data_IF_812804005407
#
_entry.id   IF_812804005407
#
_cell.length_a   1.000
_cell.length_b   1.000
_cell.length_c   1.000
_cell.angle_alpha   90.00
_cell.angle_beta   90.00
_cell.angle_gamma   90.00
#
_symmetry.space_group_name_H-M   'P 1'
#
loop_
_entity.id
_entity.type
_entity.pdbx_description
1 polymer ?
#
# COMPACT_ATOMS: atom_id res chain seq x y z
N UNK A 1 -29.38 0.53 9.30
CA UNK A 1 -27.79 -0.12 9.38
C UNK A 1 -27.60 -1.40 8.76
N UNK A 2 -26.79 -1.29 7.50
CA UNK A 2 -26.98 -2.10 6.44
C UNK A 2 -26.32 -3.59 6.72
N UNK A 3 -27.08 -3.94 5.24
CA UNK A 3 -26.92 -5.49 5.06
C UNK A 3 -25.27 -5.80 4.99
N UNK A 4 -24.48 -5.32 4.39
CA UNK A 4 -23.15 -5.80 4.42
C UNK A 4 -22.92 -6.02 5.79
N UNK A 5 -22.95 -5.22 7.00
CA UNK A 5 -22.22 -6.16 7.86
C UNK A 5 -22.79 -7.12 8.74
N UNK A 6 -24.21 -7.54 8.37
CA UNK A 6 -24.93 -8.67 8.19
C UNK A 6 -23.74 -10.06 7.12
N UNK A 7 -23.61 -9.20 6.15
CA UNK A 7 -22.84 -10.61 5.34
C UNK A 7 -21.48 -11.15 5.79
N UNK A 8 -20.80 -9.76 6.24
CA UNK A 8 -19.20 -10.02 7.22
C UNK A 8 -19.35 -10.41 8.45
N UNK A 9 -20.56 -10.74 9.16
CA UNK A 9 -20.81 -11.56 9.99
C UNK A 9 -21.29 -13.21 10.25
N UNK A 10 -21.51 -13.46 8.77
CA UNK A 10 -21.51 -15.02 8.00
C UNK A 10 -20.38 -15.36 7.65
N UNK A 11 -19.45 -14.61 7.18
CA UNK A 11 -18.22 -15.47 6.88
C UNK A 11 -17.30 -16.11 8.04
N UNK A 12 -18.06 -16.97 8.49
CA UNK A 12 -17.06 -17.86 9.38
C UNK A 12 -15.81 -17.82 8.56
N UNK A 13 -14.81 -17.48 9.04
CA UNK A 13 -13.09 -18.19 8.26
C UNK A 13 -12.87 -19.81 8.97
N UNK A 14 -12.88 -20.58 7.87
CA UNK A 14 -12.81 -22.19 8.67
C UNK A 14 -13.71 -22.66 8.52
N UNK A 15 -13.71 -24.21 8.32
CA UNK A 15 -14.62 -25.18 8.71
C UNK A 15 -15.19 -25.48 9.85
N UNK A 16 -15.17 -24.40 10.55
CA UNK A 16 -15.51 -24.32 12.31
C UNK A 16 -14.21 -25.07 13.16
N UNK A 17 -12.99 -25.57 12.37
CA UNK A 17 -12.03 -25.52 13.45
C UNK A 17 -11.26 -24.00 13.86
N UNK A 18 -11.07 -24.00 15.57
CA UNK A 18 -10.84 -22.87 15.78
C UNK A 18 -8.72 -22.99 15.42
N UNK A 19 -8.94 -23.00 14.23
CA UNK A 19 -7.45 -22.90 13.57
C UNK A 19 -6.63 -21.74 13.82
N UNK A 20 -5.49 -21.47 14.31
CA UNK A 20 -5.19 -20.12 14.73
C UNK A 20 -4.39 -19.48 12.96
N UNK A 21 -4.73 -18.46 12.54
CA UNK A 21 -4.59 -18.24 11.05
C UNK A 21 -3.02 -17.26 11.59
N UNK A 22 -2.34 -18.05 11.07
CA UNK A 22 -1.14 -16.78 10.69
C UNK A 22 -0.97 -15.96 9.81
N UNK A 23 -1.36 -14.78 10.04
CA UNK A 23 -2.24 -13.25 9.95
C UNK A 23 -0.42 -12.52 8.92
N UNK A 24 0.51 -13.00 9.86
CA UNK A 24 2.12 -12.33 9.19
C UNK A 24 2.21 -13.03 7.71
N UNK A 25 1.72 -14.58 7.70
CA UNK A 25 2.39 -15.01 6.76
C UNK A 25 1.97 -14.87 5.49
N UNK A 26 0.59 -14.62 5.90
CA UNK A 26 -0.56 -14.29 4.74
C UNK A 26 -0.38 -12.75 4.27
N UNK A 27 -0.37 -12.25 5.01
CA UNK A 27 0.39 -10.54 4.41
C UNK A 27 1.69 -10.93 3.72
N UNK A 28 2.85 -11.24 4.71
CA UNK A 28 3.92 -11.69 3.61
C UNK A 28 3.43 -12.07 1.90
N UNK A 29 2.65 -12.86 1.78
CA UNK A 29 2.52 -13.53 0.83
C UNK A 29 1.88 -12.55 -0.18
N UNK A 30 0.93 -12.15 0.46
CA UNK A 30 0.20 -10.99 -0.29
C UNK A 30 0.94 -9.56 -0.49
N UNK A 31 1.93 -9.31 -0.05
CA UNK A 31 2.67 -8.30 -0.25
C UNK A 31 4.01 -8.16 -1.65
N UNK A 32 4.00 -10.49 -1.48
CA UNK A 32 4.54 -10.64 -2.29
C UNK A 32 4.02 -10.78 -3.97
N UNK A 33 3.05 -11.17 -3.78
CA UNK A 33 2.00 -10.75 -4.89
C UNK A 33 1.55 -10.11 -5.55
N UNK A 34 1.71 -8.78 -4.39
CA UNK A 34 1.59 -7.31 -4.95
C UNK A 34 2.82 -6.70 -6.04
N UNK A 35 4.06 -7.07 -5.16
CA UNK A 35 5.63 -7.01 -5.44
C UNK A 35 5.42 -7.19 -6.81
N UNK A 36 4.88 -8.72 -7.24
CA UNK A 36 5.24 -9.21 -8.21
C UNK A 36 4.42 -8.62 -9.18
N UNK A 37 2.96 -8.13 -9.30
CA UNK A 37 2.13 -7.42 -10.20
C UNK A 37 2.92 -6.35 -10.43
N UNK A 38 3.21 -5.39 -9.80
CA UNK A 38 3.37 -4.05 -9.64
C UNK A 38 4.98 -3.47 -10.33
N UNK A 39 6.01 -4.67 -10.31
CA UNK A 39 7.58 -4.62 -10.84
C UNK A 39 7.57 -5.58 -11.58
N UNK A 40 7.46 -6.50 -11.77
CA UNK A 40 7.32 -7.62 -12.77
C UNK A 40 6.52 -7.86 -13.82
N UNK A 41 5.16 -7.81 -13.80
CA UNK A 41 4.23 -8.26 -14.29
C UNK A 41 3.86 -6.97 -15.18
N UNK A 42 3.79 -5.47 -14.69
CA UNK A 42 3.36 -3.75 -14.18
C UNK A 42 1.29 -4.01 -14.69
N UNK A 43 0.67 -4.77 -14.30
CA UNK A 43 -0.11 -5.54 -14.32
C UNK A 43 -0.76 -5.56 -13.10
N UNK A 44 -1.25 -4.73 -12.05
CA UNK A 44 -1.72 -5.37 -10.62
C UNK A 44 -3.18 -4.20 -10.51
N UNK A 45 -3.85 -5.57 -9.29
CA UNK A 45 -5.37 -5.02 -8.52
C UNK A 45 -5.44 -4.01 -7.53
N UNK A 46 -5.48 -2.46 -8.34
CA UNK A 46 -5.88 -1.23 -7.17
C UNK A 46 -6.91 -1.77 -6.55
N UNK A 47 -7.78 -2.81 -6.07
CA UNK A 47 -8.86 -2.71 -5.15
C UNK A 47 -8.27 -3.74 -3.92
N UNK A 48 -7.31 -4.36 -3.72
CA UNK A 48 -7.31 -5.85 -2.53
C UNK A 48 -8.04 -6.00 -1.61
N UNK A 49 -9.31 -5.22 -1.68
CA UNK A 49 -10.62 -5.51 -0.47
C UNK A 49 -10.42 -7.13 0.37
N UNK A 50 -10.31 -6.87 1.80
CA UNK A 50 -10.27 -8.04 2.44
C UNK A 50 -11.34 -9.41 1.95
N UNK A 51 -12.25 -9.19 1.14
CA UNK A 51 -13.54 -9.48 0.09
C UNK A 51 -13.19 -10.15 -1.06
N UNK A 52 -12.07 -9.74 -1.72
CA UNK A 52 -11.55 -10.08 -2.73
C UNK A 52 -10.54 -11.31 -2.72
N UNK A 53 -10.22 -11.40 -1.28
CA UNK A 53 -9.31 -12.32 -1.25
C UNK A 53 -9.63 -13.82 -0.04
N UNK A 54 -9.26 -14.74 -0.55
CA UNK A 54 -9.86 -16.10 -0.42
C UNK A 54 -8.30 -17.21 0.27
N UNK A 55 -8.30 -17.19 1.58
CA UNK A 55 -7.76 -18.22 1.61
C UNK A 55 -7.37 -19.74 1.52
N UNK A 56 -7.20 -20.79 1.11
CA UNK A 56 -7.26 -21.84 0.72
C UNK A 56 -7.19 -23.01 1.43
N UNK A 57 -7.79 -24.28 1.72
CA UNK A 57 -8.10 -24.79 2.51
C UNK A 57 -6.24 -26.04 2.77
N UNK A 58 -5.17 -25.19 2.10
CA UNK A 58 -4.12 -26.05 2.54
C UNK A 58 -3.38 -24.97 3.67
N UNK A 59 -4.11 -23.54 3.87
CA UNK A 59 -3.90 -22.51 4.80
C UNK A 59 -2.60 -21.63 4.13
N UNK A 60 -2.30 -21.79 2.84
CA UNK A 60 -1.06 -20.75 2.84
C UNK A 60 -1.35 -20.06 1.04
N UNK A 61 -2.09 -20.70 0.42
CA UNK A 61 -2.36 -20.05 -0.59
C UNK A 61 -3.54 -19.44 -0.74
N UNK A 62 -3.95 -18.10 -1.66
CA UNK A 62 -4.71 -16.52 -1.73
C UNK A 62 -5.15 -17.02 -3.02
N UNK A 63 -6.41 -16.77 -2.97
CA UNK A 63 -7.51 -17.06 -4.39
C UNK A 63 -7.75 -15.53 -4.12
N UNK A 64 -7.14 -14.80 -5.51
CA UNK A 64 -7.98 -13.51 -5.98
C UNK A 64 -9.21 -13.54 -6.63
N UNK A 65 -10.24 -12.67 -6.36
CA UNK A 65 -11.41 -13.45 -7.08
C UNK A 65 -12.20 -11.70 -7.94
N UNK A 66 -11.62 -10.49 -7.39
CA UNK A 66 -11.85 -9.79 -8.37
C UNK A 66 -10.73 -8.64 -8.85
N UNK A 67 -11.20 -8.91 -10.36
CA UNK A 67 -10.01 -7.82 -11.20
C UNK A 67 -10.72 -6.46 -11.82
N UNK A 68 -11.97 -6.43 -11.05
CA UNK A 68 -12.51 -4.90 -11.41
C UNK A 68 -12.10 -3.55 -11.44
N UNK A 69 -11.14 -3.25 -10.81
CA UNK A 69 -9.81 -2.65 -10.69
C UNK A 69 -8.25 -2.79 -11.08
N UNK A 70 -8.11 -3.58 -11.98
CA UNK A 70 -6.92 -3.41 -12.51
C UNK A 70 -6.50 -2.17 -12.95
N UNK A 71 -5.05 -1.95 -13.06
CA UNK A 71 -3.89 -0.77 -13.58
C UNK A 71 -3.01 -1.72 -14.02
N UNK A 72 -2.82 -0.39 -15.11
CA UNK A 72 -1.44 -0.96 -16.18
C UNK A 72 -0.39 -0.03 -15.71
N UNK A 73 0.82 -0.66 -15.53
CA UNK A 73 2.00 -0.02 -15.09
C UNK A 73 3.39 0.32 -16.31
N UNK A 74 3.54 1.22 -17.06
CA UNK A 74 4.47 0.99 -18.24
C UNK A 74 6.08 1.00 -17.09
N UNK A 75 6.90 0.61 -17.95
CA UNK A 75 7.81 0.06 -17.44
C UNK A 75 8.71 0.92 -17.16
N UNK A 76 8.81 2.45 -17.49
CA UNK A 76 9.72 3.64 -16.82
C UNK A 76 8.93 3.94 -15.74
N UNK A 77 7.90 3.63 -15.73
CA UNK A 77 7.24 3.92 -13.92
C UNK A 77 7.67 3.03 -12.99
N UNK A 78 7.50 1.60 -13.36
CA UNK A 78 7.96 0.65 -12.82
C UNK A 78 9.36 0.50 -12.36
N UNK A 79 10.42 1.05 -13.39
CA UNK A 79 11.92 1.49 -12.62
C UNK A 79 11.66 2.65 -11.92
N UNK A 80 11.07 3.59 -11.68
CA UNK A 80 11.06 4.69 -11.52
C UNK A 80 10.57 4.25 -9.71
N UNK A 81 9.38 3.42 -9.65
CA UNK A 81 9.06 3.27 -8.16
C UNK A 81 10.09 2.31 -7.11
N UNK A 82 10.43 1.33 -8.42
CA UNK A 82 11.90 0.37 -7.63
C UNK A 82 12.87 1.28 -7.12
N UNK A 83 13.32 2.34 -7.85
CA UNK A 83 14.47 3.36 -7.34
C UNK A 83 14.10 3.81 -6.19
N UNK A 84 12.37 4.01 -6.30
CA UNK A 84 12.34 4.76 -5.31
C UNK A 84 12.11 4.18 -3.62
N UNK A 85 11.33 2.78 -4.04
CA UNK A 85 11.73 1.88 -2.44
C UNK A 85 13.18 1.67 -2.35
N UNK A 86 13.88 1.87 -3.16
CA UNK A 86 15.18 1.19 -2.95
C UNK A 86 15.60 2.86 -1.64
N UNK A 87 15.32 4.20 -2.50
CA UNK A 87 16.00 5.05 -2.00
C UNK A 87 14.96 5.42 -0.33
N UNK A 88 14.01 4.99 0.00
CA UNK A 88 13.28 4.97 0.95
C UNK A 88 14.13 3.89 1.86
N UNK A 89 14.30 2.22 1.67
CA UNK A 89 15.01 1.49 2.32
C UNK A 89 16.25 2.20 3.18
N UNK A 90 16.98 2.93 2.06
CA UNK A 90 18.34 3.84 2.51
C UNK A 90 18.05 4.81 3.07
N UNK A 91 17.17 5.19 3.60
CA UNK A 91 16.82 6.66 4.11
C UNK A 91 17.35 7.53 3.16
N UNK A 92 17.44 8.03 2.12
CA UNK A 92 17.78 9.06 1.55
C UNK A 92 16.57 9.87 1.10
N UNK A 93 16.62 11.17 1.92
CA UNK A 93 15.31 11.61 1.49
C UNK A 93 15.86 12.82 0.45
N UNK A 94 17.01 12.93 -0.27
CA UNK A 94 17.38 14.14 -1.13
C UNK A 94 17.25 12.88 -2.43
N UNK A 95 17.18 11.77 -2.70
CA UNK A 95 16.88 10.85 -3.52
C UNK A 95 15.05 10.87 -3.75
N UNK A 96 14.97 10.31 -2.44
CA UNK A 96 12.88 10.14 -2.29
C UNK A 96 12.49 11.61 -3.31
N UNK A 97 12.88 13.09 -3.17
CA UNK A 97 12.39 13.74 -3.07
C UNK A 97 12.33 14.40 -4.75
N UNK A 98 13.91 13.60 -5.06
CA UNK A 98 13.72 13.36 -6.50
C UNK A 98 13.05 12.43 -7.48
N UNK A 99 13.09 11.28 -7.32
CA UNK A 99 12.40 9.94 -7.59
C UNK A 99 10.64 10.53 -7.61
N UNK A 100 10.56 10.81 -6.62
CA UNK A 100 9.15 11.35 -6.61
C UNK A 100 8.70 12.64 -7.99
N UNK A 101 9.34 13.36 -7.90
CA UNK A 101 9.10 14.09 -8.71
C UNK A 101 9.13 13.84 -9.82
N UNK A 102 9.83 13.07 -10.54
CA UNK A 102 10.55 12.21 -11.58
C UNK A 102 8.84 11.04 -11.91
N UNK A 103 8.78 10.74 -11.21
CA UNK A 103 6.90 9.66 -10.86
C UNK A 103 6.09 10.87 -11.21
N UNK A 104 6.44 12.01 -11.25
CA UNK A 104 5.28 13.07 -11.32
C UNK A 104 4.03 13.38 -9.56
N UNK A 105 4.86 13.18 -8.84
CA UNK A 105 4.02 13.66 -7.41
C UNK A 105 4.28 15.33 -7.65
N UNK A 106 3.51 16.16 -7.48
CA UNK A 106 3.21 17.24 -7.19
C UNK A 106 2.41 17.72 -5.75
N UNK A 107 3.52 18.67 -5.33
CA UNK A 107 2.86 19.54 -4.00
C UNK A 107 3.17 20.50 -4.00
N UNK A 108 2.26 21.58 -3.04
CA UNK A 108 2.08 23.24 -3.25
C UNK A 108 3.82 23.63 -3.22
N UNK A 109 3.99 23.35 -2.20
CA UNK A 109 4.85 24.04 -1.71
C UNK A 109 6.53 23.01 -1.67
N UNK A 110 6.53 22.22 -2.28
CA UNK A 110 7.83 21.03 -2.59
C UNK A 110 8.41 20.99 -1.48
N UNK A 111 7.84 20.81 -0.30
CA UNK A 111 8.72 20.71 1.01
C UNK A 111 9.15 18.98 1.22
N UNK A 112 10.75 18.83 1.24
CA UNK A 112 11.59 17.80 1.13
C UNK A 112 10.79 16.94 2.15
N UNK A 113 10.95 17.76 3.18
CA UNK A 113 10.50 16.87 4.80
C UNK A 113 8.81 16.39 4.60
N UNK A 114 8.37 16.90 4.18
CA UNK A 114 7.17 16.80 4.40
C UNK A 114 6.56 15.54 2.92
N UNK A 115 7.13 15.44 2.08
CA UNK A 115 7.07 14.70 1.31
C UNK A 115 7.61 13.09 1.44
N UNK A 116 8.96 13.44 2.09
CA UNK A 116 9.81 12.07 2.48
C UNK A 116 9.27 11.44 3.53
N UNK A 117 8.17 12.54 4.40
CA UNK A 117 6.98 11.49 5.51
C UNK A 117 6.03 10.87 4.95
N UNK A 118 5.10 11.67 3.70
CA UNK A 118 4.19 11.39 3.07
C UNK A 118 4.52 10.08 2.29
N UNK A 119 5.55 9.93 1.73
CA UNK A 119 6.10 8.88 1.03
C UNK A 119 6.41 7.69 1.34
N UNK A 120 7.32 7.94 2.89
CA UNK A 120 7.58 6.89 3.88
C UNK A 120 6.41 6.22 4.02
N UNK A 121 5.46 6.98 4.69
CA UNK A 121 4.12 6.27 5.61
C UNK A 121 3.74 5.48 4.22
N UNK A 122 3.49 5.94 2.69
CA UNK A 122 2.75 5.07 1.70
C UNK A 122 3.57 3.96 1.46
N UNK A 123 4.57 3.77 1.22
CA UNK A 123 5.46 2.54 0.70
C UNK A 123 6.48 1.97 1.69
N UNK A 124 6.83 1.99 2.78
CA UNK A 124 7.73 1.90 4.02
C UNK A 124 7.25 1.24 5.10
N UNK A 125 6.72 2.43 5.84
CA UNK A 125 6.79 2.18 7.86
C UNK A 125 5.49 3.64 7.90
N UNK A 126 4.92 3.02 8.92
CA UNK A 126 4.12 4.35 9.86
C UNK A 126 4.43 4.41 11.29
N UNK A 127 6.04 4.56 11.07
CA UNK A 127 6.43 4.43 12.56
C UNK A 127 6.82 6.28 13.48
N UNK A 128 6.72 6.29 14.40
CA UNK A 128 6.62 7.64 15.28
C UNK A 128 7.63 8.12 14.25
N UNK A 129 8.90 7.91 14.44
CA UNK A 129 9.68 8.91 13.12
C UNK A 129 9.11 9.20 11.81
N UNK A 130 8.34 8.89 11.68
CA UNK A 130 7.42 9.25 10.27
C UNK A 130 6.31 9.64 10.71
N UNK A 131 5.32 9.06 11.20
CA UNK A 131 4.17 9.70 11.70
C UNK A 131 4.09 10.80 12.65
N UNK A 132 5.29 10.92 13.79
CA UNK A 132 5.53 11.69 14.75
C UNK A 132 4.43 11.42 15.92
N UNK A 133 4.06 10.57 16.43
CA UNK A 133 3.46 10.06 17.09
C UNK A 133 1.72 10.31 16.89
N UNK A 134 1.30 11.17 15.70
CA UNK A 134 -0.15 11.36 15.54
C UNK A 134 -0.64 9.87 14.94
N UNK A 135 -2.04 9.53 15.21
CA UNK A 135 -2.64 8.34 14.35
C UNK A 135 -2.75 8.84 12.54
N UNK A 136 -3.50 7.88 12.05
CA UNK A 136 -3.45 8.27 10.41
C UNK A 136 -4.10 9.79 10.13
N UNK A 137 -5.83 9.82 10.80
CA UNK A 137 -6.29 10.87 10.24
C UNK A 137 -5.56 12.44 10.82
N UNK A 138 -5.03 11.91 11.64
CA UNK A 138 -3.97 13.10 11.86
C UNK A 138 -2.94 13.63 11.26
N UNK A 139 -2.23 12.43 10.69
CA UNK A 139 -1.20 12.67 10.38
C UNK A 139 -1.43 13.16 8.78
N UNK A 140 -2.58 12.73 8.01
CA UNK A 140 -2.95 13.09 6.96
C UNK A 140 -3.54 14.25 6.47
N UNK A 141 -4.18 14.72 7.94
CA UNK A 141 -4.54 16.28 7.88
C UNK A 141 -3.92 17.29 7.78
N UNK A 142 -2.32 16.81 9.04
CA UNK A 142 -0.87 17.12 9.10
C UNK A 142 -0.07 17.61 7.25
N UNK A 143 -0.19 16.54 6.69
CA UNK A 143 0.41 16.71 5.67
C UNK A 143 -0.38 17.54 4.61
N UNK A 144 -1.77 17.13 4.16
CA UNK A 144 -2.65 18.52 3.86
C UNK A 144 -2.77 20.16 4.40
N UNK A 145 -2.04 20.33 5.37
CA UNK A 145 -2.12 21.60 6.10
C UNK A 145 -0.83 22.02 5.38
N UNK A 146 0.50 21.09 5.52
CA UNK A 146 1.81 21.32 5.83
C UNK A 146 2.46 21.45 3.87
N UNK A 147 1.95 20.84 3.44
CA UNK A 147 2.20 20.68 1.87
C UNK A 147 1.12 19.61 1.01
N UNK A 148 0.06 20.77 0.45
CA UNK A 148 -1.13 19.88 0.03
C UNK A 148 -0.23 18.65 -0.82
N UNK A 149 -1.14 17.89 -1.25
CA UNK A 149 -0.72 16.96 -2.59
C UNK A 149 -1.62 17.53 -3.88
N UNK A 150 -1.28 17.83 -5.15
CA UNK A 150 -1.73 18.88 -6.04
C UNK A 150 -1.94 17.45 -7.10
N UNK A 151 -1.35 16.82 -7.19
CA UNK A 151 -1.32 15.36 -8.16
C UNK A 151 -0.22 14.32 -8.07
N UNK A 152 -1.02 13.14 -8.00
CA UNK A 152 -0.25 11.80 -8.10
C UNK A 152 -0.15 11.45 -9.66
N UNK A 153 0.77 10.54 -9.34
CA UNK A 153 1.32 9.48 -10.36
C UNK A 153 0.06 8.84 -11.21
#
# INVERSE_FOLDING_TARGET
RTAVWRWWRRLRWGDGTDEVVDLASIMETLMAIHGEQVLTDGVFNADPHPGNILLLRDGRTLGLIDFGQVRHLDLDFRLGLARLVVALAQRDAAGVARLERELGLLTRNSRQDVRYRLCSFWLDRDTDDVMQGMNLHDFMAWGEREDPVLAFP
#
